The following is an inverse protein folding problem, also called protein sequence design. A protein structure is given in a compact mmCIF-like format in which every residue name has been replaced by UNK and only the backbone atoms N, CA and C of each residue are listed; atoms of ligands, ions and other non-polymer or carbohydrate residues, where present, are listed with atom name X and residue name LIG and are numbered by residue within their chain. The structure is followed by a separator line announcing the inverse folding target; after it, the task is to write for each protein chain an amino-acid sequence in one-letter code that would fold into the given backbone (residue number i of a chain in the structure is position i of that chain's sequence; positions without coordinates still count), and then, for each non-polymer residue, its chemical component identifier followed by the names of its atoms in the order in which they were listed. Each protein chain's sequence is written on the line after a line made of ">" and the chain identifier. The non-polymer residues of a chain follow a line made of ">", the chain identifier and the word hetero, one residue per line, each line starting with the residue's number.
data_IF_951738786069
#
_entry.id   IF_951738786069
#
_cell.length_a   1.000
_cell.length_b   1.000
_cell.length_c   1.000
_cell.angle_alpha   90.00
_cell.angle_beta   90.00
_cell.angle_gamma   90.00
#
_symmetry.space_group_name_H-M   'P 1'
#
loop_
_entity.id
_entity.type
_entity.pdbx_description
1 polymer ?
#
# COMPACT_ATOMS: atom_id res chain seq x y z
N UNK A 1 15.18 46.15 12.20
CA UNK A 1 14.50 46.00 11.77
C UNK A 1 14.20 44.32 11.48
N UNK A 2 14.36 43.46 12.41
CA UNK A 2 14.84 41.72 12.04
C UNK A 2 12.95 41.33 11.23
N UNK A 3 13.23 40.68 10.00
CA UNK A 3 12.30 40.43 9.04
C UNK A 3 11.78 38.90 9.68
N UNK A 4 11.36 38.38 10.22
CA UNK A 4 10.67 37.36 11.14
C UNK A 4 9.92 36.92 10.11
N UNK A 5 11.15 35.78 9.41
CA UNK A 5 10.90 35.17 8.13
C UNK A 5 9.92 33.69 8.93
N UNK A 6 8.24 34.11 8.89
CA UNK A 6 7.81 32.64 9.68
C UNK A 6 8.04 31.67 8.43
N UNK A 7 8.10 30.49 9.27
CA UNK A 7 8.22 29.37 8.25
C UNK A 7 7.37 28.96 7.96
N UNK A 8 7.19 28.93 6.79
CA UNK A 8 5.47 28.27 6.23
C UNK A 8 5.01 27.35 6.94
N UNK A 9 3.84 26.74 7.41
CA UNK A 9 3.16 26.39 8.22
C UNK A 9 2.52 25.10 6.58
N UNK A 10 2.81 23.81 6.73
CA UNK A 10 2.79 22.40 6.11
C UNK A 10 0.78 21.92 6.69
N UNK A 11 0.18 22.06 6.02
CA UNK A 11 -1.53 21.48 5.49
C UNK A 11 -1.44 19.88 5.51
N UNK A 12 -1.52 19.26 6.06
CA UNK A 12 -1.40 17.91 5.85
C UNK A 12 -2.28 16.81 6.32
N UNK A 13 -3.97 16.98 5.48
CA UNK A 13 -4.70 16.47 5.51
C UNK A 13 -4.73 14.78 5.60
N UNK A 14 -5.30 13.89 6.37
CA UNK A 14 -5.38 12.12 6.67
C UNK A 14 -6.63 11.79 6.82
N UNK A 15 -6.60 11.13 6.02
CA UNK A 15 -8.00 10.06 5.63
C UNK A 15 -7.53 8.34 5.41
N UNK A 16 -7.56 8.21 7.02
CA UNK A 16 -7.50 6.70 7.39
C UNK A 16 -8.33 5.85 7.99
N UNK A 17 -8.61 4.64 7.79
CA UNK A 17 -9.66 3.51 8.66
C UNK A 17 -9.27 4.14 10.46
N UNK A 18 -10.34 3.75 11.22
CA UNK A 18 -10.41 4.16 12.41
C UNK A 18 -9.29 3.62 13.50
N UNK A 19 -9.62 2.35 13.20
CA UNK A 19 -8.09 1.77 13.64
C UNK A 19 -6.64 1.62 13.09
N UNK A 20 -6.19 2.92 12.11
CA UNK A 20 -5.55 3.14 11.76
C UNK A 20 -5.03 4.48 12.89
N UNK A 21 -5.77 5.60 12.65
CA UNK A 21 -5.92 6.98 13.42
C UNK A 21 -5.74 6.74 14.98
N UNK A 22 -6.42 5.48 15.51
CA UNK A 22 -6.18 5.42 16.90
C UNK A 22 -4.92 4.80 17.05
N UNK A 23 -4.02 4.17 15.98
CA UNK A 23 -2.72 3.33 16.51
C UNK A 23 -1.35 4.41 15.84
N UNK A 24 -1.97 5.11 14.68
CA UNK A 24 -0.94 6.67 14.47
C UNK A 24 -1.13 7.87 14.93
N UNK A 25 -2.09 8.18 14.90
CA UNK A 25 -2.31 9.83 14.85
C UNK A 25 -2.35 9.69 16.94
N UNK A 26 -1.41 10.22 17.60
CA UNK A 26 -1.22 9.68 18.84
C UNK A 26 -0.58 11.14 19.28
N UNK A 27 -0.91 12.07 20.24
CA UNK A 27 -0.39 13.18 21.01
C UNK A 27 1.34 13.76 20.60
N UNK A 28 2.04 12.65 20.69
CA UNK A 28 2.92 12.50 20.17
C UNK A 28 3.69 12.77 18.64
N UNK A 29 2.53 12.30 17.57
CA UNK A 29 3.03 12.42 16.21
C UNK A 29 2.40 13.84 15.85
N UNK A 30 1.55 14.61 16.68
CA UNK A 30 0.72 15.46 16.25
C UNK A 30 1.72 16.57 17.28
N UNK A 31 2.31 16.56 18.49
CA UNK A 31 3.46 17.25 18.95
C UNK A 31 4.70 17.71 18.36
N UNK A 32 4.77 16.54 17.48
CA UNK A 32 6.36 16.71 16.74
C UNK A 32 5.87 17.30 15.36
N UNK A 33 4.76 16.95 14.56
CA UNK A 33 3.97 17.58 13.43
C UNK A 33 4.53 19.08 13.62
N UNK A 34 3.52 19.98 14.78
CA UNK A 34 3.70 21.41 15.31
C UNK A 34 4.94 21.59 15.37
N UNK A 35 5.89 20.71 16.40
CA UNK A 35 7.09 21.37 16.13
C UNK A 35 8.11 21.85 14.82
N UNK A 36 7.52 20.97 13.75
CA UNK A 36 7.95 20.81 12.46
C UNK A 36 7.30 22.02 11.55
N UNK A 37 6.15 22.71 11.85
CA UNK A 37 5.53 23.66 11.21
C UNK A 37 4.41 22.42 10.21
N UNK A 38 3.94 21.88 10.68
CA UNK A 38 2.85 20.47 10.22
C UNK A 38 1.67 20.72 11.02
N UNK A 39 0.69 20.73 10.37
CA UNK A 39 -0.72 20.90 10.41
C UNK A 39 -1.16 19.40 10.14
N UNK A 40 -1.70 18.70 11.15
CA UNK A 40 -2.39 17.31 10.63
C UNK A 40 -3.84 17.84 11.23
N UNK A 41 -4.22 17.47 9.49
CA UNK A 41 -5.84 17.95 9.90
C UNK A 41 -6.59 16.54 9.67
N UNK A 42 -7.42 15.91 10.29
CA UNK A 42 -8.42 14.97 9.81
C UNK A 42 -9.10 14.88 8.83
N UNK A 43 -9.63 14.28 7.30
CA UNK A 43 -10.87 14.48 6.46
C UNK A 43 -11.48 13.30 6.85
N UNK A 44 -12.78 14.29 6.32
CA UNK A 44 -13.87 13.68 6.69
C UNK A 44 -14.30 13.14 5.37
N UNK A 45 -14.08 11.73 5.05
CA UNK A 45 -14.31 10.99 3.75
C UNK A 45 -15.60 11.23 3.08
N UNK A 46 -16.76 11.49 4.08
CA UNK A 46 -18.33 11.96 3.49
C UNK A 46 -18.41 13.08 3.37
N UNK A 47 -17.51 14.43 3.16
CA UNK A 47 -17.81 15.02 2.73
C UNK A 47 -17.22 15.78 1.36
N UNK A 48 -17.17 16.54 0.48
CA UNK A 48 -15.95 16.43 -0.66
C UNK A 48 -15.32 16.76 -0.22
N UNK A 49 -13.43 16.43 -1.04
CA UNK A 49 -12.24 16.82 -0.64
C UNK A 49 -12.22 18.20 -0.82
N UNK A 50 -12.38 18.55 -1.73
CA UNK A 50 -11.91 19.63 -2.18
C UNK A 50 -12.50 21.26 -1.67
N UNK A 51 -13.50 20.72 -0.37
CA UNK A 51 -13.95 21.37 0.18
C UNK A 51 -13.39 21.61 1.86
N UNK A 52 -12.26 21.08 2.23
CA UNK A 52 -11.60 20.21 3.11
C UNK A 52 -10.06 21.57 3.55
N UNK A 53 -10.09 22.36 2.37
CA UNK A 53 -8.99 23.35 2.51
C UNK A 53 -8.46 23.02 1.61
N UNK A 54 -7.39 24.39 1.77
CA UNK A 54 -5.99 24.14 0.77
C UNK A 54 -4.83 23.69 1.38
N UNK A 55 -4.44 22.49 0.61
CA UNK A 55 -4.24 21.24 1.47
C UNK A 55 -2.83 21.31 1.18
N UNK A 56 -1.23 20.99 1.54
CA UNK A 56 -0.39 21.10 0.44
C UNK A 56 -0.30 19.38 0.28
N UNK A 57 -0.82 18.64 1.37
CA UNK A 57 -0.58 16.97 1.23
C UNK A 57 -1.53 16.18 1.87
N UNK A 58 -1.92 15.27 1.39
CA UNK A 58 -3.22 14.46 1.60
C UNK A 58 -2.28 12.96 1.85
N UNK A 59 -2.60 12.56 2.72
CA UNK A 59 -2.10 11.35 3.38
C UNK A 59 -3.45 10.33 2.99
N UNK A 60 -3.60 9.18 2.44
CA UNK A 60 -4.57 8.60 2.68
C UNK A 60 -4.67 6.81 2.82
N UNK A 61 -5.26 6.24 3.09
CA UNK A 61 -5.61 4.83 2.77
C UNK A 61 -6.76 4.19 3.10
N UNK A 62 -7.51 5.09 1.88
CA UNK A 62 -9.27 4.41 1.61
C UNK A 62 -9.23 4.16 -0.09
N UNK A 63 -9.71 2.93 -0.17
CA UNK A 63 -9.50 2.34 -1.45
C UNK A 63 -11.14 2.48 -2.35
N UNK A 64 -12.26 2.85 -1.40
CA UNK A 64 -13.07 2.99 -2.23
C UNK A 64 -13.44 3.79 -3.55
N UNK A 65 -14.16 3.69 -4.17
CA UNK A 65 -14.40 4.22 -6.07
C UNK A 65 -14.82 5.84 -5.60
N UNK A 66 -15.08 6.27 -4.78
CA UNK A 66 -15.81 7.50 -4.45
C UNK A 66 -14.70 8.50 -3.78
N UNK A 67 -13.49 7.70 -3.23
CA UNK A 67 -12.69 7.92 -2.46
C UNK A 67 -11.56 8.39 -3.88
N UNK A 68 -10.99 7.43 -4.54
CA UNK A 68 -10.58 7.42 -5.63
C UNK A 68 -10.95 8.72 -6.37
N UNK A 69 -12.48 8.68 -6.71
CA UNK A 69 -12.60 9.74 -7.71
C UNK A 69 -12.29 11.36 -6.96
N UNK A 70 -12.48 11.26 -5.97
CA UNK A 70 -12.19 12.68 -4.79
C UNK A 70 -10.82 12.86 -4.98
N UNK A 71 -9.86 12.27 -5.22
CA UNK A 71 -8.32 12.34 -5.04
C UNK A 71 -7.98 12.48 -6.51
N UNK A 72 -8.76 12.25 -7.15
CA UNK A 72 -8.39 12.26 -8.93
C UNK A 72 -8.93 14.20 -9.06
N UNK A 73 -10.09 14.23 -8.80
CA UNK A 73 -10.75 15.77 -8.71
C UNK A 73 -9.73 16.69 -7.58
N UNK A 74 -9.23 16.07 -6.63
CA UNK A 74 -8.86 17.17 -6.18
C UNK A 74 -7.19 17.55 -6.41
N UNK A 75 -6.32 16.27 -7.31
CA UNK A 75 -5.02 16.63 -7.58
C UNK A 75 -5.49 17.58 -9.16
N UNK A 76 -6.28 17.01 -9.67
CA UNK A 76 -6.82 17.98 -11.06
C UNK A 76 -6.53 19.48 -10.31
N UNK A 77 -7.02 20.25 -9.45
CA UNK A 77 -7.19 21.26 -9.14
C UNK A 77 -6.35 21.78 -8.16
N UNK A 78 -5.39 20.77 -7.77
CA UNK A 78 -4.36 21.32 -6.53
C UNK A 78 -3.12 20.56 -7.13
N UNK A 79 -2.47 20.87 -7.91
CA UNK A 79 -1.21 20.13 -8.54
C UNK A 79 0.40 20.01 -8.11
N UNK A 80 0.12 21.50 -7.10
CA UNK A 80 1.53 20.89 -6.26
C UNK A 80 1.04 20.31 -4.85
N UNK A 81 -0.14 20.12 -4.57
CA UNK A 81 -0.92 19.17 -3.60
C UNK A 81 -0.30 17.65 -3.63
N UNK A 82 0.46 17.43 -2.54
CA UNK A 82 0.78 15.92 -2.54
C UNK A 82 0.17 14.84 -2.39
N UNK A 83 -0.42 13.64 -3.19
CA UNK A 83 -0.94 12.34 -2.56
C UNK A 83 -0.41 11.33 -2.46
N UNK A 84 -0.18 10.96 -1.27
CA UNK A 84 0.47 9.94 -0.06
C UNK A 84 -0.26 8.87 0.20
N UNK A 85 -0.30 7.91 -0.54
CA UNK A 85 0.33 7.41 -1.74
C UNK A 85 0.15 7.82 -3.07
N UNK A 86 0.34 7.61 -4.62
CA UNK A 86 -0.30 8.06 -5.40
C UNK A 86 -1.05 6.90 -6.18
N UNK A 87 -2.24 7.12 -6.69
CA UNK A 87 -3.34 5.57 -7.04
C UNK A 87 -2.68 5.02 -7.29
N UNK A 88 -1.51 5.07 -8.55
CA UNK A 88 -1.35 4.07 -9.47
C UNK A 88 -0.06 3.51 -8.77
N UNK A 89 0.86 3.89 -7.94
CA UNK A 89 1.46 3.02 -6.64
C UNK A 89 0.91 1.97 -6.14
N UNK A 90 -0.74 2.50 -5.31
CA UNK A 90 -1.02 1.66 -4.60
C UNK A 90 -1.90 0.33 -5.64
N UNK A 91 -2.11 0.81 -6.45
CA UNK A 91 -2.70 -0.53 -7.36
C UNK A 91 -1.47 -1.67 -7.81
N UNK A 92 -0.46 -0.70 -7.80
CA UNK A 92 0.54 -1.72 -8.27
C UNK A 92 1.29 -2.96 -7.02
N UNK A 93 0.67 -2.37 -5.78
CA UNK A 93 1.18 -3.55 -4.60
C UNK A 93 -0.07 -3.94 -4.32
N UNK A 94 -0.93 -4.01 -4.68
CA UNK A 94 -2.74 -4.50 -4.43
C UNK A 94 -2.31 -5.88 -5.16
N UNK A 95 -1.50 -6.34 -6.19
CA UNK A 95 -1.41 -7.44 -6.88
C UNK A 95 0.00 -8.06 -6.96
N UNK A 96 0.26 -9.09 -5.76
CA UNK A 96 1.02 -9.86 -5.83
C UNK A 96 2.07 -10.32 -6.53
N UNK A 97 1.88 -10.45 -7.83
CA UNK A 97 2.91 -10.35 -9.19
C UNK A 97 3.40 -8.53 -9.51
N UNK A 98 2.74 -8.18 -9.61
CA UNK A 98 2.95 -6.55 -10.06
C UNK A 98 4.00 -5.95 -8.54
N UNK A 99 3.64 -6.05 -7.65
CA UNK A 99 4.76 -6.29 -6.29
C UNK A 99 5.77 -6.62 -6.41
N UNK A 100 6.19 -8.07 -6.68
CA UNK A 100 7.58 -8.31 -6.87
C UNK A 100 7.94 -8.34 -7.85
N UNK A 101 7.31 -7.68 -8.92
CA UNK A 101 8.12 -7.05 -10.01
C UNK A 101 9.03 -5.89 -9.69
N UNK A 102 8.44 -5.07 -9.09
CA UNK A 102 9.57 -3.98 -8.22
C UNK A 102 10.88 -4.41 -7.75
N UNK A 103 10.83 -5.29 -6.79
CA UNK A 103 12.05 -6.15 -7.01
C UNK A 103 13.33 -6.65 -7.93
N UNK A 104 12.85 -6.91 -9.29
CA UNK A 104 13.51 -7.23 -10.09
C UNK A 104 14.37 -6.37 -10.89
N UNK A 105 13.52 -5.03 -11.19
CA UNK A 105 13.57 -3.90 -11.48
C UNK A 105 14.57 -3.03 -10.63
N UNK A 106 15.01 -3.38 -9.32
CA UNK A 106 16.05 -2.45 -8.23
C UNK A 106 17.04 -2.91 -9.13
N UNK A 107 18.01 -1.23 -9.36
CA UNK A 107 18.99 -1.48 -9.43
C UNK A 107 19.88 -0.58 -8.27
N UNK A 108 20.26 -1.68 -7.60
CA UNK A 108 21.41 -1.35 -6.56
C UNK A 108 22.78 -1.78 -6.30
N UNK A 109 23.63 -0.45 -7.06
CA UNK A 109 25.30 -0.43 -7.39
C UNK A 109 25.95 -1.08 -6.62
N UNK A 110 25.57 -1.06 -5.47
CA UNK A 110 26.59 -1.82 -4.09
C UNK A 110 26.11 -2.88 -3.40
N UNK A 111 25.61 -3.93 -4.19
CA UNK A 111 25.22 -5.42 -3.18
C UNK A 111 25.85 -5.86 -3.24
N UNK A 112 26.21 -6.64 -1.98
CA UNK A 112 27.22 -7.30 -1.51
C UNK A 112 26.47 -9.18 -1.38
N UNK A 113 25.18 -8.97 -1.33
CA UNK A 113 24.36 -9.74 -1.23
C UNK A 113 23.37 -9.85 -2.43
N UNK A 114 22.43 -11.32 -3.13
CA UNK A 114 21.62 -11.40 -4.18
C UNK A 114 20.25 -11.10 -3.22
N UNK A 115 19.58 -9.77 -3.91
CA UNK A 115 17.85 -10.04 -3.82
C UNK A 115 17.39 -10.08 -5.15
N UNK A 116 16.49 -11.06 -4.47
CA UNK A 116 15.80 -11.75 -5.76
C UNK A 116 13.89 -12.19 -4.85
N UNK A 117 13.25 -12.47 -5.87
CA UNK A 117 11.67 -13.15 -5.56
C UNK A 117 12.04 -14.36 -5.67
N UNK A 118 11.62 -15.33 -5.00
CA UNK A 118 11.31 -16.60 -4.63
C UNK A 118 10.58 -16.75 -6.12
N UNK A 119 11.05 -18.37 -6.49
CA UNK A 119 10.19 -18.85 -7.51
C UNK A 119 8.33 -19.00 -7.20
N UNK A 120 7.80 -18.65 -7.98
CA UNK A 120 6.62 -18.61 -7.79
C UNK A 120 5.82 -19.03 -9.07
N UNK A 121 4.63 -19.38 -9.07
CA UNK A 121 3.28 -19.81 -9.92
C UNK A 121 2.32 -19.04 -9.61
N UNK A 122 1.36 -18.61 -10.66
CA UNK A 122 -0.46 -18.32 -10.52
C UNK A 122 -0.58 -19.02 -10.84
N UNK A 123 -1.84 -19.61 -10.71
CA UNK A 123 -3.11 -20.10 -10.48
C UNK A 123 -4.37 -19.81 -10.88
N UNK A 124 -4.78 -19.08 -12.33
CA UNK A 124 -6.16 -18.06 -12.14
C UNK A 124 -7.73 -19.44 -11.64
N UNK A 125 -7.38 -20.80 -11.85
CA UNK A 125 -8.54 -21.33 -11.78
C UNK A 125 -7.83 -23.24 -11.28
N UNK A 126 -9.07 -23.31 -10.81
CA UNK A 126 -8.63 -24.75 -10.08
C UNK A 126 -8.11 -26.21 -11.38
N UNK A 127 -9.09 -25.54 -12.66
CA UNK A 127 -8.60 -26.25 -13.44
C UNK A 127 -7.33 -26.59 -13.97
N UNK A 128 -6.70 -25.27 -14.29
CA UNK A 128 -5.57 -24.94 -14.77
C UNK A 128 -4.43 -25.32 -13.70
N UNK A 129 -4.85 -25.15 -12.64
CA UNK A 129 -3.90 -25.79 -11.99
C UNK A 129 -3.84 -27.29 -11.70
N UNK A 130 -4.96 -28.36 -11.55
CA UNK A 130 -4.53 -29.59 -11.96
C UNK A 130 -4.58 -29.94 -13.11
N UNK A 131 -4.41 -29.68 -14.15
CA UNK A 131 -3.67 -29.71 -15.57
C UNK A 131 -2.00 -29.07 -15.15
N UNK A 132 -2.21 -28.65 -15.08
CA UNK A 132 -0.53 -28.17 -14.97
C UNK A 132 0.46 -28.41 -13.94
N UNK A 133 0.57 -28.85 -12.44
CA UNK A 133 0.74 -28.69 -11.69
C UNK A 133 1.46 -29.40 -11.20
N UNK A 134 1.18 -30.67 -11.53
CA UNK A 134 2.46 -32.10 -10.99
C UNK A 134 4.36 -31.50 -11.73
N UNK A 135 4.28 -31.01 -12.80
CA UNK A 135 5.74 -30.94 -13.23
C UNK A 135 5.95 -29.55 -12.59
N UNK A 136 5.25 -28.56 -13.00
CA UNK A 136 5.60 -26.82 -12.59
C UNK A 136 5.49 -26.98 -11.00
N UNK A 137 4.94 -27.77 -9.88
CA UNK A 137 4.93 -27.30 -9.01
C UNK A 137 6.35 -28.65 -8.21
N UNK A 138 6.81 -29.33 -9.13
CA UNK A 138 8.14 -30.03 -8.70
C UNK A 138 9.16 -29.35 -8.87
N UNK A 139 8.73 -28.04 -9.67
CA UNK A 139 10.48 -27.17 -10.27
C UNK A 139 10.16 -26.03 -8.88
N UNK A 140 8.85 -26.00 -7.88
CA UNK A 140 9.02 -24.91 -6.84
C UNK A 140 9.68 -25.79 -6.04
N UNK A 141 9.75 -27.17 -5.97
CA UNK A 141 10.13 -27.64 -4.50
C UNK A 141 9.10 -27.69 -3.10
N UNK A 142 8.95 -28.17 -2.67
CA UNK A 142 8.27 -28.39 -1.30
C UNK A 142 9.10 -27.73 -0.20
N UNK A 143 9.00 -27.25 0.79
CA UNK A 143 7.69 -26.78 1.26
C UNK A 143 7.43 -25.48 0.30
N UNK A 144 6.01 -25.10 -0.03
CA UNK A 144 5.33 -24.43 -0.51
C UNK A 144 4.74 -23.66 0.10
N UNK A 145 4.66 -22.14 0.06
CA UNK A 145 3.79 -21.09 0.69
C UNK A 145 2.56 -20.34 -0.31
N UNK A 146 1.24 -21.19 -0.63
CA UNK A 146 -0.16 -21.07 -1.21
C UNK A 146 -0.77 -19.58 -1.01
N UNK A 147 -0.90 -18.27 -1.19
CA UNK A 147 -1.24 -17.20 -1.01
C UNK A 147 -2.05 -16.81 -2.03
N UNK A 148 -3.38 -15.74 -1.59
CA UNK A 148 -4.31 -15.63 -2.78
C UNK A 148 -3.31 -14.28 -3.36
N UNK A 149 -3.83 -14.40 -4.85
CA UNK A 149 -3.37 -13.46 -5.83
C UNK A 149 -3.27 -11.97 -5.27
N UNK A 150 -4.44 -11.39 -4.34
CA UNK A 150 -4.91 -9.79 -3.91
C UNK A 150 -4.57 -9.90 -2.24
N UNK A 151 -3.65 -8.43 -2.57
CA UNK A 151 -2.71 -8.19 -1.43
C UNK A 151 -3.21 -6.83 -0.97
N UNK A 152 -4.79 -6.72 -1.38
CA UNK A 152 -5.49 -5.33 -0.06
C UNK A 152 -5.61 -5.00 1.16
N UNK A 153 -5.58 -6.23 2.00
CA UNK A 153 -5.45 -6.02 3.37
C UNK A 153 -6.87 -6.72 3.83
N UNK A 154 -7.47 -7.09 3.16
CA UNK A 154 -8.93 -7.64 3.67
C UNK A 154 -8.49 -9.32 4.60
N UNK A 155 -9.25 -9.04 5.04
CA UNK A 155 -9.12 -10.97 6.09
C UNK A 155 -8.84 -12.12 5.19
N UNK A 156 -9.52 -12.13 3.89
CA UNK A 156 -9.16 -12.94 2.57
C UNK A 156 -7.71 -12.95 2.15
N UNK A 157 -7.15 -11.74 2.23
CA UNK A 157 -5.69 -11.36 1.32
C UNK A 157 -4.90 -12.34 2.17
N UNK A 158 -5.23 -12.48 3.88
CA UNK A 158 -4.20 -13.23 4.97
C UNK A 158 -4.35 -14.81 4.59
N UNK A 159 -5.49 -15.55 3.82
CA UNK A 159 -5.46 -16.77 3.98
C UNK A 159 -4.31 -17.94 3.12
N UNK A 160 -3.60 -17.95 4.14
CA UNK A 160 -2.30 -18.59 3.53
C UNK A 160 -2.45 -19.93 3.68
N UNK A 161 -1.38 -20.93 2.73
CA UNK A 161 -1.49 -22.34 3.53
C UNK A 161 0.10 -22.99 2.86
N UNK A 162 0.20 -23.66 3.80
CA UNK A 162 1.64 -24.31 4.00
C UNK A 162 1.29 -25.70 3.51
N UNK A 163 2.00 -26.18 2.06
CA UNK A 163 2.09 -27.42 1.54
C UNK A 163 3.08 -27.98 1.38
N UNK A 164 3.38 -29.21 2.01
CA UNK A 164 4.69 -29.84 2.29
C UNK A 164 4.63 -30.97 1.38
N UNK A 165 3.61 -31.39 1.23
CA UNK A 165 3.76 -32.70 -0.09
C UNK A 165 2.30 -32.73 -1.53
N UNK A 166 2.14 -33.30 -2.05
CA UNK A 166 1.44 -33.46 -2.96
C UNK A 166 -0.03 -33.92 -2.38
N UNK A 167 0.11 -34.31 -1.08
CA UNK A 167 -1.36 -35.38 -0.66
C UNK A 167 -1.97 -34.64 0.64
N UNK A 168 -1.27 -33.46 1.91
CA UNK A 168 -1.29 -32.92 2.67
C UNK A 168 -1.46 -31.41 2.89
N UNK A 169 -2.07 -30.68 2.70
CA UNK A 169 -2.10 -29.49 3.32
C UNK A 169 -2.67 -29.85 4.93
N UNK A 170 -1.52 -28.41 5.19
CA UNK A 170 -2.15 -28.19 7.06
C UNK A 170 -2.76 -26.57 6.90
N UNK A 171 -3.57 -26.48 7.36
CA UNK A 171 -3.80 -25.09 7.74
C UNK A 171 -2.91 -24.43 8.64
N UNK A 172 -2.22 -23.13 8.37
CA UNK A 172 -1.47 -22.51 9.14
C UNK A 172 -2.70 -20.99 9.86
#
# INVERSE_FOLDING_TARGET
>A
MSSSTHSKRHRVGYALPPKKIQAFIKPSLIHHADQHNIDLIPIDPSKPLIEQGPLDCVIHKLYGLDWKSQLLHFSSLNPDALIIDPLDSIQRIHNRISMLQVVSNLKVSERKQVLDVPRQLVFSDSETMMKNSDDLIQKLGFPLIAKPLMADGSETSHKMYLVFDKGRNRQV
#
